data_IF_312928615714
#
_entry.id   IF_312928615714
#
_cell.length_a   1.000
_cell.length_b   1.000
_cell.length_c   1.000
_cell.angle_alpha   90.00
_cell.angle_beta   90.00
_cell.angle_gamma   90.00
#
_symmetry.space_group_name_H-M   'P 1'
#
loop_
_entity.id
_entity.type
_entity.pdbx_description
1 polymer ?
#
# COMPACT_ATOMS: atom_id res chain seq x y z
N UNK A 1 8.32 10.25 -14.17
CA UNK A 1 8.29 11.11 -12.52
C UNK A 1 6.38 10.97 -12.58
N UNK A 2 5.76 10.00 -13.25
CA UNK A 2 4.52 9.35 -12.67
C UNK A 2 4.46 7.93 -12.15
N UNK A 3 5.43 6.92 -10.98
CA UNK A 3 4.98 6.01 -11.20
C UNK A 3 3.40 5.66 -10.73
N UNK A 4 2.87 4.85 -12.17
CA UNK A 4 2.54 3.66 -12.07
C UNK A 4 2.08 3.34 -10.57
N UNK A 5 2.13 4.28 -9.29
CA UNK A 5 2.18 3.81 -8.17
C UNK A 5 0.36 3.33 -6.84
N UNK A 6 -0.52 3.29 -8.25
CA UNK A 6 -1.71 2.61 -7.77
C UNK A 6 -2.16 1.92 -8.89
N UNK A 7 -1.40 1.91 -10.46
CA UNK A 7 -2.25 0.87 -11.17
C UNK A 7 -3.02 -0.12 -11.11
N UNK A 8 -2.53 -1.12 -10.55
CA UNK A 8 -2.80 -2.44 -9.75
C UNK A 8 -4.04 -1.94 -9.13
N UNK A 9 -4.34 -1.43 -8.21
CA UNK A 9 -5.10 -1.05 -7.07
C UNK A 9 -6.46 -0.44 -8.48
N UNK A 10 -5.83 0.66 -8.89
CA UNK A 10 -7.49 1.06 -9.84
C UNK A 10 -7.79 -0.03 -10.75
N UNK A 11 -7.24 -1.11 -11.30
CA UNK A 11 -7.59 -2.03 -11.85
C UNK A 11 -8.14 -3.20 -11.27
N UNK A 12 -8.19 -3.39 -9.85
CA UNK A 12 -8.68 -4.37 -8.77
C UNK A 12 -9.89 -3.60 -8.61
N UNK A 13 -10.07 -2.30 -8.17
CA UNK A 13 -11.16 -1.65 -7.75
C UNK A 13 -12.38 -1.27 -9.21
N UNK A 14 -12.00 -1.42 -10.69
CA UNK A 14 -12.67 -1.65 -11.48
C UNK A 14 -13.10 -3.30 -12.20
N UNK A 15 -12.34 -3.76 -11.43
CA UNK A 15 -12.70 -5.45 -12.38
C UNK A 15 -12.79 -6.04 -11.20
N UNK A 16 -12.95 -6.18 -9.42
CA UNK A 16 -13.26 -6.58 -8.53
C UNK A 16 -14.75 -6.37 -8.30
N UNK A 17 -16.07 -7.22 -8.65
CA UNK A 17 -17.07 -7.15 -8.51
C UNK A 17 -17.57 -7.22 -6.71
N UNK A 18 -17.58 -5.91 -5.57
CA UNK A 18 -17.83 -5.88 -4.37
C UNK A 18 -16.68 -5.16 -3.72
N UNK A 19 -15.47 -4.69 -4.58
CA UNK A 19 -14.01 -4.01 -4.16
C UNK A 19 -14.24 -2.59 -3.81
N UNK A 20 -14.93 -2.24 -3.39
CA UNK A 20 -15.04 -0.66 -3.30
C UNK A 20 -13.96 -0.44 -2.77
N UNK A 21 -12.61 0.40 -3.81
CA UNK A 21 -11.48 0.73 -3.25
C UNK A 21 -11.62 2.36 -3.90
N UNK A 22 -11.34 3.39 -3.32
CA UNK A 22 -11.25 4.71 -3.64
C UNK A 22 -10.05 5.28 -3.58
N UNK A 23 -9.24 5.19 -4.46
CA UNK A 23 -8.00 6.43 -4.38
C UNK A 23 -7.90 7.86 -4.41
N UNK A 24 -7.74 8.12 -3.00
CA UNK A 24 -7.70 9.45 -2.22
C UNK A 24 -6.37 10.52 -3.16
N UNK A 25 -5.37 9.48 -3.69
CA UNK A 25 -4.35 10.02 -4.34
C UNK A 25 -3.42 10.55 -2.93
N UNK A 26 -2.58 11.09 -3.31
CA UNK A 26 -1.40 11.85 -2.43
C UNK A 26 -1.36 13.40 -1.60
N UNK A 27 -0.93 13.40 -0.94
CA UNK A 27 -0.39 14.82 -0.39
C UNK A 27 0.49 15.86 -0.14
N UNK A 28 0.52 16.87 0.11
CA UNK A 28 1.69 17.62 0.03
C UNK A 28 2.98 16.76 0.62
N UNK A 29 4.40 17.27 0.24
CA UNK A 29 5.04 16.73 0.76
C UNK A 29 5.44 16.58 2.60
N UNK A 30 5.55 15.81 3.33
CA UNK A 30 5.99 15.91 4.78
C UNK A 30 6.65 14.63 4.87
N UNK A 31 8.07 14.42 4.47
CA UNK A 31 8.73 13.50 4.69
C UNK A 31 8.68 12.42 6.07
N UNK A 32 8.80 12.96 7.50
CA UNK A 32 8.65 12.00 8.56
C UNK A 32 7.24 11.54 9.10
N UNK A 33 6.30 12.12 8.41
CA UNK A 33 4.74 11.57 8.09
C UNK A 33 4.84 10.70 7.93
N UNK A 34 5.19 10.82 6.06
CA UNK A 34 5.03 10.49 4.86
C UNK A 34 5.55 8.67 5.35
N UNK A 35 6.84 8.63 5.96
CA UNK A 35 7.46 8.05 5.83
C UNK A 35 6.91 6.76 7.08
N UNK A 36 6.58 7.34 7.90
CA UNK A 36 5.91 6.49 9.44
C UNK A 36 4.46 5.85 8.53
N UNK A 37 3.23 6.57 7.95
CA UNK A 37 2.19 6.47 7.94
C UNK A 37 1.83 5.04 6.54
N UNK A 38 2.87 5.10 5.56
CA UNK A 38 3.03 4.30 4.52
C UNK A 38 3.59 2.95 5.74
N UNK A 39 4.49 2.64 6.30
CA UNK A 39 4.52 1.47 6.95
C UNK A 39 3.19 1.38 8.04
N UNK A 40 3.11 2.00 8.23
CA UNK A 40 1.47 2.03 9.64
C UNK A 40 0.27 1.79 8.77
N UNK A 41 0.29 2.29 7.69
CA UNK A 41 -1.27 2.07 6.76
C UNK A 41 -0.72 0.65 5.80
N UNK A 42 0.37 0.24 5.43
CA UNK A 42 0.59 -1.10 4.82
C UNK A 42 -0.11 -2.35 5.73
N UNK A 43 -1.15 -2.71 4.34
CA UNK A 43 -2.19 -3.95 4.95
C UNK A 43 -2.60 -5.02 3.59
N UNK A 44 -3.43 -6.02 4.44
CA UNK A 44 -3.95 -6.49 3.09
C UNK A 44 -5.16 -6.09 2.48
N UNK A 45 -5.74 -5.31 1.52
CA UNK A 45 -6.99 -4.67 1.33
C UNK A 45 -7.96 -5.73 0.93
N UNK A 46 -8.17 -6.89 0.06
CA UNK A 46 -8.70 -7.86 -0.11
C UNK A 46 -7.64 -9.43 -0.24
N UNK A 47 -8.79 -10.39 0.06
CA UNK A 47 -8.11 -11.65 0.09
C UNK A 47 -6.89 -11.73 -1.65
N UNK A 48 -6.02 -12.10 -0.73
CA UNK A 48 -4.83 -11.95 -2.05
C UNK A 48 -4.32 -10.76 -2.75
N UNK A 49 -4.68 -9.78 -2.36
CA UNK A 49 -4.07 -7.95 -2.71
C UNK A 49 -3.82 -7.51 -1.39
N UNK A 50 -2.55 -7.41 -1.81
CA UNK A 50 -1.79 -6.43 -0.43
C UNK A 50 -1.26 -5.00 -1.22
N UNK A 51 -1.18 -3.96 -0.15
CA UNK A 51 -0.53 -2.84 -0.41
C UNK A 51 0.63 -2.32 -0.05
N UNK A 52 1.74 -1.61 -0.42
CA UNK A 52 2.98 -1.40 -0.17
C UNK A 52 3.18 -0.21 -0.50
N UNK A 53 4.23 0.77 0.36
CA UNK A 53 4.97 1.97 -0.45
C UNK A 53 3.77 2.69 -1.07
N UNK A 54 4.58 3.94 -2.04
CA UNK A 54 3.62 4.95 -2.41
C UNK A 54 2.19 4.63 -2.92
N UNK A 55 1.97 3.44 -3.17
CA UNK A 55 0.13 2.77 -2.88
C UNK A 55 -0.54 2.64 -2.12
N UNK A 56 0.54 2.63 -1.11
CA UNK A 56 -0.89 3.16 0.35
C UNK A 56 -1.01 4.23 0.61
N UNK A 57 0.13 5.63 0.23
CA UNK A 57 0.06 6.79 0.39
C UNK A 57 -1.43 7.69 -0.83
N UNK A 58 -1.06 6.56 -2.14
CA UNK A 58 -2.49 7.02 -3.05
C UNK A 58 -3.32 6.38 -2.38
N UNK A 59 -3.60 5.07 -2.08
CA UNK A 59 -4.68 4.94 -1.36
C UNK A 59 -5.34 5.32 -0.72
N UNK A 60 -4.73 6.10 0.76
CA UNK A 60 -5.32 6.22 1.61
C UNK A 60 -4.89 7.96 1.75
N UNK A 61 -4.59 8.63 0.79
CA UNK A 61 -4.88 10.18 0.62
C UNK A 61 -3.00 10.69 1.67
N UNK A 62 -2.03 10.26 1.59
CA UNK A 62 -1.03 10.52 2.86
C UNK A 62 0.03 11.01 2.19
N UNK A 63 0.50 12.11 2.91
CA UNK A 63 1.55 12.75 2.63
C UNK A 63 2.60 11.89 2.14
N UNK A 64 3.55 12.78 0.99
CA UNK A 64 4.62 12.25 0.01
C UNK A 64 5.62 12.12 0.99
N UNK A 65 6.94 11.26 0.74
CA UNK A 65 7.98 11.26 1.47
C UNK A 65 9.05 11.81 1.09
N UNK A 66 9.13 11.98 -0.14
CA UNK A 66 10.29 12.80 -0.99
C UNK A 66 11.21 11.32 -0.64
N UNK A 67 12.03 11.02 -1.39
CA UNK A 67 13.54 10.01 -1.96
C UNK A 67 13.90 9.42 -0.74
N UNK A 68 12.96 9.05 0.74
CA UNK A 68 13.54 7.94 1.60
C UNK A 68 12.74 6.76 1.39
N UNK A 69 13.70 5.74 1.77
CA UNK A 69 13.29 4.23 1.37
C UNK A 69 13.15 3.65 2.77
N UNK A 70 13.82 3.96 3.95
CA UNK A 70 13.62 3.31 5.19
C UNK A 70 12.02 2.63 5.09
N UNK A 71 10.84 3.89 5.15
CA UNK A 71 9.27 3.67 4.76
C UNK A 71 8.82 2.71 3.99
N UNK A 72 9.21 2.33 3.16
CA UNK A 72 9.73 1.86 1.45
C UNK A 72 10.22 0.22 1.93
N UNK A 73 10.90 0.29 2.40
CA UNK A 73 11.70 -1.22 3.04
C UNK A 73 10.82 -1.72 4.28
N UNK A 74 10.35 -1.00 4.70
CA UNK A 74 9.74 -1.87 6.22
C UNK A 74 8.19 -1.86 5.63
N UNK A 75 7.40 -1.20 4.56
CA UNK A 75 6.11 -1.70 4.12
C UNK A 75 6.34 -3.01 3.63
N UNK A 76 7.74 -2.92 2.77
CA UNK A 76 7.80 -4.15 1.81
C UNK A 76 7.70 -5.52 3.14
N UNK A 77 8.56 -5.53 3.73
CA UNK A 77 8.70 -6.54 5.00
C UNK A 77 7.26 -6.80 5.55
N UNK A 78 6.99 -6.05 5.85
CA UNK A 78 5.52 -6.03 6.43
C UNK A 78 4.40 -6.54 5.23
N UNK A 79 4.55 -6.64 4.81
CA UNK A 79 3.44 -7.55 2.84
C UNK A 79 4.40 -8.52 3.24
N UNK A 80 5.57 -9.07 3.12
CA UNK A 80 5.34 -10.11 3.13
C UNK A 80 5.49 -10.75 4.34
N UNK A 81 5.80 -10.31 5.72
CA UNK A 81 5.34 -11.00 6.50
C UNK A 81 3.52 -11.44 6.47
N UNK A 82 2.64 -10.84 6.63
CA UNK A 82 1.09 -10.57 6.03
C UNK A 82 0.75 -11.90 5.26
N UNK A 83 1.79 -12.40 3.67
CA UNK A 83 1.79 -12.75 3.70
C UNK A 83 2.06 -14.48 3.50
N UNK A 84 2.94 -14.61 4.47
CA UNK A 84 3.81 -15.46 4.73
C UNK A 84 2.45 -16.38 6.00
N UNK A 85 1.69 -14.94 6.65
CA UNK A 85 0.72 -15.68 7.41
C UNK A 85 -0.31 -16.22 6.85
N UNK A 86 -0.67 -15.46 5.81
CA UNK A 86 -2.10 -15.53 4.96
C UNK A 86 -1.96 -17.38 4.23
N UNK A 87 -0.58 -17.57 4.22
CA UNK A 87 -0.28 -18.98 3.20
C UNK A 87 0.43 -19.74 4.23
N UNK A 88 -0.01 -19.69 5.22
CA UNK A 88 0.42 -21.11 6.66
C UNK A 88 -1.07 -21.05 6.94
N UNK A 89 -2.00 -19.87 7.31
CA UNK A 89 -3.65 -20.29 7.83
C UNK A 89 -3.67 -21.13 6.30
N UNK A 90 -3.63 -21.42 5.44
CA UNK A 90 -4.24 -21.89 4.25
C UNK A 90 -3.89 -22.95 3.74
N UNK A 91 -2.87 -23.57 4.58
CA UNK A 91 -2.51 -24.81 4.78
C UNK A 91 -3.16 -25.84 6.05
N UNK A 92 -3.34 -25.03 6.74
CA UNK A 92 -4.09 -25.87 7.72
C UNK A 92 -5.28 -25.97 7.46
#
# INVERSE_FOLDING_TARGET
>A
LHGHDAEVLALAASRLPGLTLELKGFKSMWAPEGERAVVERTCRVCPGLYVAGMAVATLHGLPRMGPIFGGMLLSGKKVAELVIEDLSELGS
#
